data_IF_906493368415
#
_entry.id   IF_906493368415
#
_cell.length_a   1.000
_cell.length_b   1.000
_cell.length_c   1.000
_cell.angle_alpha   90.00
_cell.angle_beta   90.00
_cell.angle_gamma   90.00
#
_symmetry.space_group_name_H-M   'P 1'
#
loop_
_entity.id
_entity.type
_entity.pdbx_description
1 polymer ?
#
# COMPACT_ATOMS: atom_id res chain seq x y z
N UNK A 1 -3.77 -14.34 -0.25
CA UNK A 1 -3.35 -12.76 -0.36
C UNK A 1 -4.16 -12.27 0.16
N UNK A 2 -3.82 -10.97 1.29
CA UNK A 2 -4.94 -10.14 1.54
C UNK A 2 -4.70 -8.84 1.35
N UNK A 3 -6.04 -7.65 0.96
CA UNK A 3 -6.31 -6.56 0.48
C UNK A 3 -6.20 -5.90 2.05
N UNK A 4 -4.46 -4.85 1.74
CA UNK A 4 -4.85 -4.05 3.10
C UNK A 4 -5.91 -3.06 3.50
N UNK A 5 -6.66 -2.20 2.03
CA UNK A 5 -7.29 -1.63 2.49
C UNK A 5 -8.91 -2.00 2.93
N UNK A 6 -9.02 -3.22 3.10
CA UNK A 6 -10.20 -3.65 3.70
C UNK A 6 -10.09 -5.05 4.78
N UNK A 7 -9.14 -5.19 4.24
CA UNK A 7 -8.25 -6.70 5.31
C UNK A 7 -9.61 -7.65 5.07
N UNK A 8 -9.62 -7.88 3.67
CA UNK A 8 -10.33 -9.24 3.23
C UNK A 8 -9.05 -10.09 2.16
N UNK A 9 -9.66 -11.48 2.30
CA UNK A 9 -8.71 -12.08 1.65
C UNK A 9 -9.86 -12.79 0.41
N UNK A 10 -10.89 -12.77 0.14
CA UNK A 10 -11.64 -12.65 -1.27
C UNK A 10 -11.24 -11.64 -2.46
N UNK A 11 -12.12 -11.87 -3.64
CA UNK A 11 -12.06 -11.09 -4.55
C UNK A 11 -12.75 -9.22 -4.21
N UNK A 12 -13.29 -9.12 -2.93
CA UNK A 12 -13.59 -8.02 -2.53
C UNK A 12 -12.93 -7.10 -3.35
N UNK A 13 -13.69 -5.92 -3.94
CA UNK A 13 -12.61 -4.86 -4.13
C UNK A 13 -12.26 -3.31 -3.53
N UNK A 14 -11.39 -2.59 -3.51
CA UNK A 14 -12.17 -1.50 -2.48
C UNK A 14 -11.41 -0.52 -3.22
N UNK A 15 -11.80 1.33 -3.35
CA UNK A 15 -11.46 2.17 -4.18
C UNK A 15 -10.24 2.59 -3.41
N UNK A 16 -10.35 4.05 -3.46
CA UNK A 16 -9.17 4.52 -3.20
C UNK A 16 -9.05 5.54 -1.76
N UNK A 17 -10.77 5.74 -1.80
CA UNK A 17 -10.78 6.20 -0.49
C UNK A 17 -10.96 5.15 0.66
N UNK A 18 -10.64 3.93 0.37
CA UNK A 18 -10.15 2.97 1.48
C UNK A 18 -8.84 2.84 1.87
N UNK A 19 -7.55 3.82 1.21
CA UNK A 19 -6.52 4.15 1.41
C UNK A 19 -5.97 5.59 1.90
N UNK A 20 -5.83 4.99 3.30
CA UNK A 20 -5.69 6.21 4.57
C UNK A 20 -4.17 6.78 4.22
N UNK A 21 -3.14 6.42 2.69
CA UNK A 21 -2.17 7.51 2.41
C UNK A 21 -1.06 6.34 2.29
N UNK A 22 -0.60 6.62 1.02
CA UNK A 22 0.79 6.52 0.73
C UNK A 22 1.95 6.69 0.88
N UNK A 23 3.10 6.39 2.07
CA UNK A 23 4.13 7.00 2.68
C UNK A 23 5.49 6.83 1.67
N UNK A 24 5.86 7.78 0.50
CA UNK A 24 6.77 7.47 -0.39
C UNK A 24 8.57 7.95 0.94
N UNK A 25 9.23 7.48 1.22
CA UNK A 25 10.56 7.57 1.39
C UNK A 25 11.61 7.38 0.97
N UNK A 26 13.02 8.50 1.34
CA UNK A 26 14.47 7.75 1.67
C UNK A 26 15.09 6.57 1.94
N UNK A 27 15.04 5.43 1.56
CA UNK A 27 15.56 4.44 2.62
C UNK A 27 17.11 4.68 3.37
N UNK A 28 17.89 5.07 2.65
CA UNK A 28 19.30 5.46 2.91
C UNK A 28 19.28 6.70 3.70
N UNK A 29 18.11 8.12 3.77
CA UNK A 29 18.48 8.83 4.54
C UNK A 29 17.25 8.93 5.77
N UNK A 30 16.21 8.13 5.66
CA UNK A 30 15.43 7.96 6.52
C UNK A 30 14.43 9.02 6.37
N UNK A 31 14.54 9.73 5.43
CA UNK A 31 13.41 10.67 4.95
C UNK A 31 12.02 10.79 4.28
N UNK A 32 10.92 11.44 4.67
CA UNK A 32 9.97 11.20 3.74
C UNK A 32 10.04 12.32 2.41
N UNK A 33 9.60 11.08 1.36
CA UNK A 33 9.49 12.31 0.20
C UNK A 33 8.30 12.99 -0.12
N UNK A 34 7.48 12.35 -0.16
CA UNK A 34 6.19 12.15 -0.06
C UNK A 34 5.11 11.76 0.15
N UNK A 35 3.90 12.27 1.00
CA UNK A 35 2.65 11.45 1.54
C UNK A 35 1.44 11.66 0.84
N UNK A 36 0.85 10.92 0.01
CA UNK A 36 -0.32 10.58 -0.73
C UNK A 36 -1.34 10.21 0.04
N UNK A 37 -2.60 10.97 0.41
CA UNK A 37 -3.82 10.12 0.28
C UNK A 37 -4.79 9.77 -0.93
N UNK A 38 -5.10 8.41 -0.57
CA UNK A 38 -6.30 7.88 -1.35
C UNK A 38 -5.81 7.65 -2.68
N UNK A 39 -3.77 7.46 -2.62
CA UNK A 39 -3.49 7.40 -3.60
C UNK A 39 -3.54 5.89 -4.24
N UNK A 40 -4.02 5.05 -3.98
CA UNK A 40 -4.71 3.51 -4.84
C UNK A 40 -5.62 3.18 -4.61
N UNK A 41 -6.76 2.29 -5.02
CA UNK A 41 -7.57 1.28 -4.87
C UNK A 41 -6.89 -0.44 -5.11
N UNK A 42 -7.28 -1.35 -4.61
CA UNK A 42 -6.67 -3.01 -4.62
C UNK A 42 -8.11 -3.76 -4.87
N UNK A 43 -8.10 -4.67 -5.49
CA UNK A 43 -8.54 -6.09 -5.69
C UNK A 43 -7.41 -7.27 -5.58
N UNK A 44 -8.04 -8.64 -5.14
CA UNK A 44 -7.47 -9.36 -4.95
C UNK A 44 -7.99 -10.40 -6.38
N UNK A 45 -7.04 -11.02 -7.46
CA UNK A 45 -7.30 -11.62 -8.65
C UNK A 45 -7.07 -12.91 -8.41
N UNK A 46 -7.94 -13.66 -7.46
CA UNK A 46 -7.87 -14.84 -6.69
C UNK A 46 -7.43 -15.92 -7.49
N UNK A 47 -7.32 -16.37 -8.91
CA UNK A 47 -6.89 -17.48 -9.83
C UNK A 47 -5.59 -16.94 -10.26
N UNK A 48 -4.55 -16.21 -10.10
CA UNK A 48 -3.45 -15.50 -9.76
C UNK A 48 -2.76 -15.84 -7.93
N UNK A 49 -3.74 -15.27 -7.52
CA UNK A 49 -3.62 -15.17 -5.97
C UNK A 49 -2.76 -13.66 -5.96
N UNK A 50 -3.12 -13.18 -6.67
CA UNK A 50 -2.02 -11.30 -6.57
C UNK A 50 -2.87 -10.06 -6.26
N UNK A 51 -2.42 -9.32 -5.72
CA UNK A 51 -3.12 -7.99 -5.14
C UNK A 51 -2.80 -6.99 -6.28
N UNK A 52 -3.96 -6.56 -6.83
CA UNK A 52 -3.72 -5.85 -8.12
C UNK A 52 -4.30 -4.36 -7.81
N UNK A 53 -3.07 -3.45 -7.83
CA UNK A 53 -3.39 -2.42 -7.53
C UNK A 53 -4.17 -0.98 -8.55
N UNK A 54 -5.30 -0.66 -8.48
CA UNK A 54 -6.15 0.27 -9.34
C UNK A 54 -6.43 1.45 -9.07
N UNK A 55 -6.75 2.05 -10.28
CA UNK A 55 -7.02 3.97 -9.99
C UNK A 55 -5.73 4.82 -9.09
N UNK A 56 -4.74 3.97 -9.23
CA UNK A 56 -3.03 4.83 -8.45
C UNK A 56 -3.02 6.58 -9.24
N UNK A 57 -2.84 7.26 -7.83
CA UNK A 57 -2.16 8.19 -8.74
C UNK A 57 -1.12 8.37 -9.25
N UNK A 58 -0.36 9.32 -9.79
CA UNK A 58 1.01 9.37 -10.27
C UNK A 58 1.45 10.08 -9.12
N UNK A 59 2.67 9.91 -8.45
CA UNK A 59 3.23 10.36 -7.58
C UNK A 59 3.71 12.25 -8.21
N UNK A 60 3.83 13.19 -7.63
CA UNK A 60 4.04 14.72 -7.74
C UNK A 60 5.56 14.84 -7.99
N UNK A 61 6.46 14.12 -7.60
CA UNK A 61 7.65 14.13 -7.25
C UNK A 61 8.68 13.62 -8.14
N UNK A 62 9.80 14.27 -8.96
CA UNK A 62 9.94 13.53 -9.89
C UNK A 62 11.35 12.53 -9.35
N UNK A 63 11.28 12.69 -7.80
CA UNK A 63 11.98 11.58 -7.30
C UNK A 63 11.24 10.09 -6.86
N UNK A 64 10.49 10.21 -7.00
CA UNK A 64 9.73 8.75 -7.25
C UNK A 64 9.33 8.14 -8.32
N UNK A 65 10.40 7.32 -8.76
CA UNK A 65 10.07 6.39 -10.33
C UNK A 65 9.52 4.95 -9.71
N UNK A 66 8.33 4.78 -10.47
CA UNK A 66 7.44 4.06 -10.52
C UNK A 66 7.32 3.19 -12.64
N UNK A 67 8.45 3.69 -12.51
CA UNK A 67 8.26 3.07 -14.00
C UNK A 67 9.06 2.32 -14.42
N UNK A 68 10.66 2.93 -13.46
CA UNK A 68 11.96 2.32 -13.71
C UNK A 68 12.36 1.98 -12.51
N UNK A 69 11.47 0.98 -11.67
CA UNK A 69 11.85 0.03 -10.42
C UNK A 69 12.94 -1.00 -10.58
N UNK A 70 14.31 -0.60 -11.47
CA UNK A 70 15.53 -1.44 -11.73
C UNK A 70 14.83 -2.95 -12.18
N UNK A 71 15.56 -3.59 -11.04
CA UNK A 71 14.81 -5.44 -11.95
C UNK A 71 13.74 -6.04 -12.36
N UNK A 72 13.02 -4.66 -11.40
CA UNK A 72 11.48 -5.22 -11.47
C UNK A 72 10.57 -5.08 -13.02
N UNK A 73 10.14 -5.98 -13.27
CA UNK A 73 9.13 -5.71 -14.67
C UNK A 73 8.28 -4.52 -14.80
N UNK A 74 7.80 -3.55 -15.44
CA UNK A 74 6.87 -2.85 -16.01
C UNK A 74 5.54 -3.52 -14.80
N UNK A 75 4.84 -2.55 -14.12
CA UNK A 75 3.63 -3.12 -13.47
C UNK A 75 3.81 -4.09 -12.12
N UNK A 76 5.09 -4.77 -11.96
CA UNK A 76 5.30 -5.64 -10.58
C UNK A 76 5.18 -4.61 -9.40
N UNK A 77 4.50 -4.21 -8.81
CA UNK A 77 4.14 -3.43 -7.90
C UNK A 77 4.91 -4.18 -6.32
N UNK A 78 5.27 -5.17 -5.91
CA UNK A 78 5.33 -6.07 -4.66
C UNK A 78 6.12 -5.27 -4.25
N UNK A 79 7.89 -4.72 -4.26
CA UNK A 79 8.36 -3.68 -3.63
C UNK A 79 7.97 -2.45 -3.43
N UNK A 80 6.70 -1.82 -3.40
CA UNK A 80 5.63 -0.92 -3.02
C UNK A 80 4.80 -1.67 -2.24
N UNK A 81 4.85 -2.66 -1.22
CA UNK A 81 3.53 -3.03 -0.57
C UNK A 81 3.39 -2.21 0.97
N UNK A 82 4.58 -1.71 1.10
CA UNK A 82 4.97 -1.45 2.60
C UNK A 82 4.50 0.59 2.54
N UNK A 83 4.86 0.86 0.66
CA UNK A 83 4.81 2.23 0.35
C UNK A 83 3.57 3.07 0.22
N UNK A 84 2.71 2.07 -0.35
CA UNK A 84 1.21 2.32 -0.84
C UNK A 84 0.10 1.61 -0.14
N UNK A 85 0.80 1.20 1.05
CA UNK A 85 -0.24 0.80 2.08
C UNK A 85 0.20 1.23 3.20
N UNK A 86 1.22 1.86 3.68
CA UNK A 86 1.83 2.47 4.92
C UNK A 86 0.67 3.17 6.17
N UNK A 87 -0.19 4.07 5.61
CA UNK A 87 -0.61 4.27 6.64
C UNK A 87 -2.27 3.25 6.88
N UNK A 88 -2.74 2.74 6.43
CA UNK A 88 -3.41 1.80 5.97
C UNK A 88 -2.71 0.41 7.23
N UNK A 89 -1.48 -0.32 6.98
CA UNK A 89 -0.64 -1.14 7.70
C UNK A 89 -0.49 -0.54 8.87
N UNK A 90 -0.07 0.63 9.73
CA UNK A 90 -0.16 1.36 10.45
C UNK A 90 -1.28 1.30 11.87
N UNK A 91 -2.19 1.47 10.74
CA UNK A 91 -3.32 1.86 11.75
C UNK A 91 -4.30 0.71 12.25
N UNK A 92 -3.67 -0.83 11.52
CA UNK A 92 -3.86 -2.45 11.94
C UNK A 92 -3.37 -2.40 12.58
N UNK A 93 -1.58 -2.03 12.44
CA UNK A 93 -0.49 -2.38 13.87
C UNK A 93 -1.33 -2.23 15.24
N UNK A 94 -1.79 -0.70 15.45
CA UNK A 94 -2.05 0.18 16.06
C UNK A 94 -3.21 -0.73 16.92
N UNK A 95 -4.03 -0.87 15.95
CA UNK A 95 -5.44 -1.43 16.81
C UNK A 95 -4.85 -2.94 17.15
N UNK A 96 -3.90 -3.93 16.65
CA UNK A 96 -3.86 -5.06 17.07
C UNK A 96 -2.86 -4.90 18.34
N UNK A 97 -1.92 -4.09 18.50
CA UNK A 97 -1.54 -3.44 19.73
C UNK A 97 -2.34 -3.09 20.89
N UNK A 98 -3.01 -2.58 20.62
CA UNK A 98 -4.40 -2.33 21.68
C UNK A 98 -5.26 -3.18 21.72
N UNK A 99 -5.54 -4.25 20.87
CA UNK A 99 -6.56 -5.38 21.29
C UNK A 99 -5.66 -6.34 22.15
N UNK A 100 -4.59 -6.59 21.81
CA UNK A 100 -3.35 -7.04 22.71
C UNK A 100 -3.25 -6.58 24.50
N UNK A 101 -3.13 -5.59 24.38
CA UNK A 101 -2.95 -4.68 25.46
C UNK A 101 -4.11 -4.85 26.80
N UNK A 102 -5.35 -4.40 25.90
CA UNK A 102 -6.69 -4.58 26.81
C UNK A 102 -7.03 -5.94 26.95
N UNK A 103 -6.57 -6.94 26.64
CA UNK A 103 -6.84 -8.48 26.70
C UNK A 103 -5.87 -8.83 28.19
N UNK A 104 -5.16 -8.06 28.82
CA UNK A 104 -4.06 -8.31 29.59
C UNK A 104 -4.81 -7.59 31.10
#
# INVERSE_FOLDING_TARGET
MINPLNWKTDAASAGPDANLGARFYNDAAGEVIEEIPHFTGACIYPDKSVLVVIDMKTPLLDRIDLVNMGRWSKGVCHRCDYVFFFNNLSENVRKRIDAYTDAM
#
